data_IF_406676208748
#
_entry.id   IF_406676208748
#
_cell.length_a   1.000
_cell.length_b   1.000
_cell.length_c   1.000
_cell.angle_alpha   90.00
_cell.angle_beta   90.00
_cell.angle_gamma   90.00
#
_symmetry.space_group_name_H-M   'P 1'
#
loop_
_entity.id
_entity.type
_entity.pdbx_description
1 polymer ?
#
# COMPACT_ATOMS: atom_id res chain seq x y z
N UNK A 1 -0.04 -15.09 -13.60
CA UNK A 1 0.24 -14.89 -12.72
C UNK A 1 -0.54 -15.50 -11.62
N UNK A 2 -2.04 -14.64 -11.73
CA UNK A 2 -3.28 -14.85 -10.77
C UNK A 2 -3.59 -15.91 -11.27
N UNK A 3 -3.79 -16.68 -12.27
CA UNK A 3 -4.46 -18.23 -12.64
C UNK A 3 -3.31 -19.36 -11.14
N UNK A 4 -1.90 -18.89 -11.17
CA UNK A 4 -1.14 -19.45 -10.51
C UNK A 4 -1.00 -19.51 -9.07
N UNK A 5 -0.99 -18.16 -8.88
CA UNK A 5 -1.23 -18.06 -7.42
C UNK A 5 -2.56 -18.06 -6.84
N UNK A 6 -3.87 -17.92 -7.43
CA UNK A 6 -5.12 -18.38 -7.07
C UNK A 6 -5.74 -16.82 -6.28
N UNK A 7 -4.69 -15.53 -6.41
CA UNK A 7 -4.81 -14.17 -5.92
C UNK A 7 -6.41 -13.13 -6.60
N UNK A 8 -7.56 -13.13 -5.69
CA UNK A 8 -8.36 -12.76 -6.26
C UNK A 8 -9.24 -13.58 -7.59
N UNK A 9 -8.94 -15.09 -7.27
CA UNK A 9 -9.04 -16.23 -8.16
C UNK A 9 -10.93 -16.81 -7.83
N UNK A 10 -11.98 -16.93 -8.35
CA UNK A 10 -13.47 -17.57 -7.77
C UNK A 10 -13.75 -18.70 -8.68
N UNK A 11 -13.92 -19.59 -8.46
CA UNK A 11 -14.36 -20.92 -9.44
C UNK A 11 -13.43 -20.62 -11.12
N UNK A 12 -11.82 -20.38 -10.69
CA UNK A 12 -11.26 -19.98 -12.20
C UNK A 12 -11.41 -19.11 -13.28
N UNK A 13 -12.33 -18.24 -12.39
CA UNK A 13 -12.78 -17.05 -13.09
C UNK A 13 -11.93 -15.56 -11.85
N UNK A 14 -11.58 -14.36 -12.76
CA UNK A 14 -11.62 -13.07 -11.98
C UNK A 14 -12.48 -13.16 -11.01
N UNK A 15 -12.23 -12.22 -9.62
CA UNK A 15 -13.48 -11.83 -9.41
C UNK A 15 -13.91 -10.57 -9.92
N UNK A 16 -15.76 -10.08 -9.89
CA UNK A 16 -15.75 -9.25 -10.06
C UNK A 16 -15.82 -9.17 -11.71
N UNK A 17 -15.31 -10.48 -12.37
CA UNK A 17 -15.87 -10.80 -13.87
C UNK A 17 -14.90 -10.50 -14.70
N UNK A 18 -13.58 -9.74 -13.95
CA UNK A 18 -12.60 -8.02 -15.01
C UNK A 18 -11.49 -8.85 -14.41
N UNK A 19 -10.20 -8.81 -14.98
CA UNK A 19 -9.09 -9.32 -14.41
C UNK A 19 -8.53 -7.93 -14.62
N UNK A 20 -8.66 -6.55 -14.92
CA UNK A 20 -8.28 -5.55 -14.37
C UNK A 20 -9.09 -4.41 -14.26
N UNK A 21 -8.86 -3.54 -12.91
CA UNK A 21 -9.65 -2.33 -13.16
C UNK A 21 -8.52 -0.69 -12.87
N UNK A 22 -7.89 -0.79 -13.47
CA UNK A 22 -6.95 0.46 -13.84
C UNK A 22 -7.78 1.53 -14.36
N UNK A 23 -8.50 1.35 -15.05
CA UNK A 23 -9.25 2.50 -15.82
C UNK A 23 -10.22 3.51 -14.55
N UNK A 24 -10.80 2.59 -13.71
CA UNK A 24 -11.04 3.14 -12.10
C UNK A 24 -10.09 3.66 -11.57
N UNK A 25 -8.76 3.92 -11.68
CA UNK A 25 -7.51 4.45 -10.95
C UNK A 25 -7.64 5.74 -11.40
N UNK A 26 -8.46 6.59 -12.09
CA UNK A 26 -7.64 7.39 -12.32
C UNK A 26 -8.68 9.20 -11.67
N UNK A 27 -9.45 8.78 -10.73
CA UNK A 27 -10.24 10.14 -9.90
C UNK A 27 -9.13 11.43 -9.53
N UNK A 28 -9.98 12.47 -10.00
CA UNK A 28 -9.31 13.94 -8.83
C UNK A 28 -9.33 13.35 -8.29
N UNK A 29 -7.58 13.67 -7.40
CA UNK A 29 -7.86 13.86 -5.91
C UNK A 29 -8.91 15.29 -5.96
N UNK A 30 -9.78 15.01 -4.80
CA UNK A 30 -10.93 15.83 -3.88
C UNK A 30 -9.67 16.68 -3.41
N UNK A 31 -10.47 18.24 -3.57
CA UNK A 31 -10.35 19.48 -2.23
C UNK A 31 -10.12 19.02 -0.94
N UNK A 32 -9.17 19.34 -0.21
CA UNK A 32 -9.04 19.30 1.22
C UNK A 32 -9.15 17.89 1.55
N UNK A 33 -8.58 16.80 0.44
CA UNK A 33 -8.47 15.25 1.44
C UNK A 33 -7.31 15.51 2.18
N UNK A 34 -7.24 15.10 3.39
CA UNK A 34 -6.48 14.70 4.31
C UNK A 34 -5.57 13.50 3.52
N UNK A 35 -4.11 13.75 3.40
CA UNK A 35 -3.62 12.32 3.34
C UNK A 35 -3.22 11.88 4.48
N UNK A 36 -2.85 10.48 5.47
CA UNK A 36 -2.34 10.04 6.71
C UNK A 36 -1.29 9.80 6.08
N UNK A 37 0.01 10.57 7.49
CA UNK A 37 1.29 10.38 7.50
C UNK A 37 1.78 9.23 7.32
N UNK A 38 3.12 9.15 6.92
CA UNK A 38 3.54 7.82 7.01
C UNK A 38 4.87 7.63 8.38
N UNK A 39 4.63 7.09 8.52
CA UNK A 39 5.90 6.61 9.72
C UNK A 39 7.28 6.64 9.76
N UNK A 40 7.77 7.42 10.44
CA UNK A 40 9.40 7.50 10.13
C UNK A 40 10.11 6.59 11.13
N UNK A 41 11.44 6.11 11.10
CA UNK A 41 11.85 5.40 12.08
C UNK A 41 13.59 6.18 12.57
N UNK A 42 13.57 6.77 13.66
CA UNK A 42 14.55 7.21 13.94
C UNK A 42 15.84 6.36 14.14
N UNK A 43 17.05 7.16 13.90
CA UNK A 43 18.39 5.87 13.01
C UNK A 43 18.97 5.31 14.99
N UNK A 44 18.56 3.87 14.66
CA UNK A 44 19.33 3.31 16.37
C UNK A 44 20.74 2.95 16.26
N UNK A 45 21.52 3.18 17.12
CA UNK A 45 23.09 2.83 17.27
C UNK A 45 23.83 2.55 15.60
N UNK A 46 23.58 1.59 15.51
CA UNK A 46 24.19 1.03 14.01
C UNK A 46 23.90 1.93 12.69
N UNK A 47 22.44 2.33 12.87
CA UNK A 47 22.09 3.25 11.28
C UNK A 47 23.01 4.43 11.99
N UNK A 48 23.25 5.17 12.65
CA UNK A 48 23.99 6.70 13.03
C UNK A 48 24.95 6.04 13.38
N UNK A 49 26.23 4.75 13.56
CA UNK A 49 27.46 4.63 12.90
C UNK A 49 27.83 4.25 11.22
N UNK A 50 26.41 3.85 10.81
CA UNK A 50 26.92 3.81 9.53
C UNK A 50 26.47 5.04 8.59
N UNK A 51 25.90 5.60 9.30
CA UNK A 51 25.50 7.18 8.53
C UNK A 51 26.72 8.00 8.96
N UNK A 52 27.43 8.27 9.96
CA UNK A 52 28.82 8.55 9.81
C UNK A 52 29.88 8.15 8.56
N UNK A 53 29.86 6.76 8.93
CA UNK A 53 30.80 5.98 7.80
C UNK A 53 30.67 6.36 6.07
N UNK A 54 29.05 6.54 5.75
CA UNK A 54 29.23 6.61 4.79
C UNK A 54 28.88 8.44 4.29
N UNK A 55 28.73 9.00 5.26
CA UNK A 55 29.09 10.61 5.20
C UNK A 55 30.22 10.88 5.39
N UNK A 56 31.36 10.13 5.68
CA UNK A 56 32.64 10.41 5.40
C UNK A 56 33.06 9.96 4.05
N UNK A 57 32.85 9.13 3.81
CA UNK A 57 33.37 8.46 2.37
C UNK A 57 32.96 8.69 1.54
N UNK A 58 31.59 9.33 1.52
CA UNK A 58 30.66 9.27 0.29
C UNK A 58 30.39 11.12 0.30
N UNK A 59 31.11 11.99 0.62
CA UNK A 59 29.98 13.55 1.28
C UNK A 59 30.34 14.38 -0.06
N UNK A 60 30.70 13.67 -1.22
CA UNK A 60 30.12 14.45 -3.19
C UNK A 60 28.93 13.72 -3.28
N UNK A 61 28.58 12.51 -3.11
CA UNK A 61 27.69 11.44 -3.31
C UNK A 61 26.22 12.91 -3.65
N UNK A 62 25.50 12.74 -4.88
CA UNK A 62 23.84 13.28 -4.89
C UNK A 62 23.08 12.27 -3.41
N UNK A 63 22.52 13.16 -3.23
CA UNK A 63 21.78 13.22 -1.46
C UNK A 63 21.92 14.52 -0.97
N UNK A 64 21.20 13.93 0.62
CA UNK A 64 21.58 15.23 1.34
C UNK A 64 21.41 14.38 3.16
N UNK A 65 22.77 15.09 3.66
CA UNK A 65 23.10 14.56 4.93
C UNK A 65 22.36 15.52 5.61
N UNK A 66 21.72 16.68 5.93
CA UNK A 66 21.42 17.87 6.85
C UNK A 66 20.12 17.20 7.27
N UNK A 67 19.18 16.66 6.37
CA UNK A 67 18.21 15.67 6.97
C UNK A 67 18.39 14.63 7.62
N UNK A 68 17.63 13.65 8.70
CA UNK A 68 17.66 12.79 9.15
C UNK A 68 17.43 11.70 8.46
N UNK A 69 17.93 10.94 8.56
CA UNK A 69 17.40 9.33 7.83
C UNK A 69 16.29 8.37 8.71
N UNK A 70 15.19 8.59 7.99
CA UNK A 70 13.95 8.33 8.69
C UNK A 70 13.64 6.79 7.89
N UNK A 71 14.33 6.29 6.88
CA UNK A 71 13.29 4.81 6.34
C UNK A 71 14.09 3.58 7.90
N UNK A 72 12.67 2.68 7.55
CA UNK A 72 13.01 1.50 7.96
C UNK A 72 13.83 0.57 7.72
N UNK A 73 15.10 0.20 9.03
CA UNK A 73 15.95 -0.76 8.45
C UNK A 73 15.71 -2.07 9.24
N UNK A 74 15.13 -2.12 9.79
CA UNK A 74 14.84 -3.94 10.01
C UNK A 74 13.13 -4.37 9.75
N UNK A 75 12.97 -6.01 9.43
CA UNK A 75 11.80 -6.17 9.36
C UNK A 75 10.71 -6.05 9.62
N UNK A 76 10.91 -5.66 11.26
CA UNK A 76 9.72 -5.31 12.10
C UNK A 76 9.49 -4.05 12.04
N UNK A 77 10.17 -2.89 11.50
CA UNK A 77 9.52 -1.90 11.10
C UNK A 77 8.90 -1.90 10.00
N UNK A 78 9.37 -2.96 8.62
CA UNK A 78 9.03 -3.19 7.39
C UNK A 78 7.85 -3.24 7.30
N UNK A 79 7.57 -4.38 8.54
CA UNK A 79 6.06 -4.92 8.72
C UNK A 79 5.29 -3.92 9.59
N UNK A 80 5.45 -2.82 10.07
CA UNK A 80 4.64 -2.22 10.64
C UNK A 80 4.16 -0.77 9.73
N UNK A 81 5.44 -0.88 8.50
CA UNK A 81 4.81 0.53 7.39
C UNK A 81 3.95 -0.60 6.53
N UNK A 82 4.27 -1.50 6.70
CA UNK A 82 2.63 -2.45 5.61
C UNK A 82 1.70 -2.32 6.35
N UNK A 83 1.70 -2.64 7.72
CA UNK A 83 0.12 -2.72 8.59
C UNK A 83 -0.07 -1.21 8.00
N UNK A 84 0.59 -0.06 8.55
CA UNK A 84 -0.03 1.37 8.23
C UNK A 84 -0.48 1.92 6.89
N UNK A 85 -0.39 1.49 5.95
CA UNK A 85 -0.58 1.12 4.90
C UNK A 85 -1.58 0.82 4.23
N UNK A 86 -1.69 -0.97 4.77
CA UNK A 86 -3.18 -1.40 4.91
C UNK A 86 -4.10 -0.94 5.32
N UNK A 87 -3.76 -0.24 6.51
CA UNK A 87 -4.95 0.47 7.23
C UNK A 87 -5.56 1.88 7.26
N UNK A 88 -4.18 2.91 6.40
CA UNK A 88 -4.43 3.74 6.26
C UNK A 88 -5.19 4.44 4.77
N UNK A 89 -4.24 4.03 4.05
CA UNK A 89 -3.67 4.15 2.61
C UNK A 89 -4.66 3.37 1.61
N UNK A 90 -4.55 1.89 2.11
CA UNK A 90 -4.65 0.98 1.18
C UNK A 90 -6.26 1.33 -0.25
N UNK A 91 -6.98 1.58 0.30
CA UNK A 91 -9.04 1.65 0.58
C UNK A 91 -8.77 3.02 -0.95
N UNK A 92 -7.83 4.15 -0.41
CA UNK A 92 -7.47 5.16 -1.01
C UNK A 92 -6.01 5.26 -2.49
N UNK A 93 -5.56 4.03 -2.47
CA UNK A 93 -4.63 3.90 -3.22
C UNK A 93 -5.40 3.81 -5.11
N UNK A 94 -6.16 2.99 -5.28
CA UNK A 94 -6.90 2.83 -6.81
C UNK A 94 -7.16 4.28 -7.01
N UNK A 95 -8.28 4.61 -6.37
CA UNK A 95 -9.22 6.02 -6.86
C UNK A 95 -8.12 6.63 -7.11
N UNK A 96 -6.81 7.69 -6.79
CA UNK A 96 -5.83 8.32 -6.66
C UNK A 96 -4.63 8.07 -6.93
N UNK A 97 -4.22 6.42 -7.63
CA UNK A 97 -2.88 6.58 -8.30
C UNK A 97 -2.46 7.03 -8.94
N UNK A 98 -3.18 7.87 -9.81
CA UNK A 98 -2.42 8.86 -10.59
C UNK A 98 -2.61 10.00 -10.66
N UNK A 99 -3.02 10.53 -9.16
CA UNK A 99 -3.13 11.71 -8.55
C UNK A 99 -1.72 12.25 -8.46
N UNK A 100 -1.35 13.71 -8.47
CA UNK A 100 -0.37 14.48 -7.94
C UNK A 100 -0.83 15.43 -7.01
N UNK A 101 -0.18 15.69 -6.33
CA UNK A 101 -0.39 17.25 -5.44
C UNK A 101 0.94 17.55 -4.49
N UNK A 102 1.43 18.76 -4.89
CA UNK A 102 2.52 19.95 -4.36
C UNK A 102 2.72 19.62 -2.61
N UNK A 103 4.06 19.30 -2.55
CA UNK A 103 4.03 18.37 -0.66
C UNK A 103 3.52 17.44 -0.19
N UNK A 104 3.17 16.60 -1.64
CA UNK A 104 2.25 15.47 -0.77
C UNK A 104 3.13 14.55 -1.56
N UNK A 105 4.89 14.28 -1.74
CA UNK A 105 5.28 13.32 -2.34
C UNK A 105 4.48 11.89 -2.66
N UNK A 106 3.88 11.35 -1.45
CA UNK A 106 3.59 10.20 -1.41
C UNK A 106 2.04 9.67 -1.83
N UNK A 107 1.17 10.63 -1.41
CA UNK A 107 -0.06 10.33 -1.10
C UNK A 107 -0.56 9.05 -0.73
N UNK A 108 -1.42 8.08 -1.57
CA UNK A 108 -1.70 6.71 -0.82
C UNK A 108 -0.70 5.78 -0.90
N UNK A 109 0.57 6.32 -1.36
CA UNK A 109 1.06 5.13 -2.02
C UNK A 109 1.99 4.17 -0.50
N UNK A 110 1.93 2.73 -0.63
CA UNK A 110 2.92 2.53 0.49
C UNK A 110 3.90 2.61 0.27
N UNK A 111 5.09 2.85 -0.37
CA UNK A 111 6.27 3.13 0.19
C UNK A 111 6.80 1.93 0.27
N UNK A 112 6.62 0.84 -0.17
CA UNK A 112 7.12 -0.09 0.08
C UNK A 112 8.19 -1.02 -0.67
N UNK A 113 8.52 -0.04 -1.69
CA UNK A 113 9.83 -0.82 -2.61
C UNK A 113 11.14 -1.01 -1.95
N UNK A 114 12.05 -0.16 -1.54
CA UNK A 114 12.70 -0.69 -0.96
C UNK A 114 13.28 -2.10 -0.21
N UNK A 115 11.93 -1.79 0.82
CA UNK A 115 12.07 -2.96 1.84
C UNK A 115 11.66 -4.57 1.15
N UNK A 116 10.76 -4.26 -0.47
CA UNK A 116 10.80 -5.46 -1.07
C UNK A 116 12.19 -5.94 -2.02
N UNK A 117 12.15 -4.91 -2.53
CA UNK A 117 13.96 -5.41 -3.09
C UNK A 117 15.06 -5.44 -2.34
N UNK A 118 15.29 -5.67 -0.66
CA UNK A 118 16.07 -6.07 0.06
C UNK A 118 15.80 -7.20 0.69
N UNK A 119 14.30 -7.88 0.78
CA UNK A 119 14.30 -8.64 1.50
C UNK A 119 13.27 -8.49 2.83
N UNK A 120 13.21 -7.40 3.13
CA UNK A 120 12.83 -7.13 4.69
C UNK A 120 11.06 -7.27 4.21
N UNK A 121 10.93 -7.10 3.39
CA UNK A 121 9.19 -7.56 2.75
C UNK A 121 9.26 -9.03 1.90
N UNK A 122 8.70 -10.10 1.95
CA UNK A 122 8.08 -10.75 1.13
C UNK A 122 6.67 -9.84 0.22
N UNK A 123 6.96 -10.76 -1.02
CA UNK A 123 5.68 -10.00 -1.58
C UNK A 123 4.86 -10.59 -1.68
N UNK A 124 4.27 -11.47 -1.42
CA UNK A 124 3.29 -12.81 -0.51
C UNK A 124 2.84 -12.06 0.55
N UNK A 125 3.67 -11.67 1.89
CA UNK A 125 3.08 -11.08 2.79
C UNK A 125 2.55 -9.46 2.60
N UNK A 126 2.98 -9.15 1.54
CA UNK A 126 2.33 -7.57 0.97
C UNK A 126 0.97 -7.98 0.06
N UNK A 127 0.52 -9.47 -0.63
CA UNK A 127 -0.12 -9.87 -1.18
C UNK A 127 -1.43 -9.92 -0.36
N UNK A 128 -0.90 -10.84 1.17
CA UNK A 128 -2.13 -11.36 1.55
C UNK A 128 -2.18 -10.21 2.59
N UNK A 129 -1.63 -9.09 3.05
CA UNK A 129 -1.37 -8.61 4.08
C UNK A 129 -3.13 -7.92 4.53
N UNK A 130 -3.63 -7.31 3.69
CA UNK A 130 -5.50 -7.36 3.80
C UNK A 130 -6.05 -8.51 4.62
N UNK A 131 -6.21 -9.28 3.70
CA UNK A 131 -6.94 -10.93 4.86
C UNK A 131 -6.60 -11.52 5.65
N UNK A 132 -4.79 -10.98 5.93
CA UNK A 132 -3.99 -11.56 7.16
C UNK A 132 -4.61 -10.61 8.01
N UNK A 133 -4.52 -9.25 8.18
CA UNK A 133 -5.15 -8.62 9.31
C UNK A 133 -6.62 -8.28 9.73
N UNK A 134 -7.88 -8.97 8.75
CA UNK A 134 -9.02 -8.93 9.11
C UNK A 134 -8.84 -10.34 9.87
N UNK A 135 -8.06 -11.99 9.76
CA UNK A 135 -8.20 -12.68 10.04
C UNK A 135 -7.92 -12.23 11.77
N UNK A 136 -6.82 -11.57 12.29
CA UNK A 136 -6.28 -11.31 12.93
C UNK A 136 -7.36 -9.98 14.32
N UNK A 137 -8.32 -9.37 13.37
CA UNK A 137 -9.12 -8.38 13.85
C UNK A 137 -10.77 -8.95 14.02
N UNK A 138 -10.87 -10.13 13.75
CA UNK A 138 -12.19 -10.79 14.02
C UNK A 138 -12.83 -9.80 12.59
N UNK A 139 -14.21 -10.27 12.62
CA UNK A 139 -15.47 -9.64 11.31
C UNK A 139 -15.47 -8.25 12.01
N UNK A 140 -14.96 -7.54 11.74
CA UNK A 140 -14.85 -6.06 12.59
C UNK A 140 -16.64 -5.61 11.37
N UNK A 141 -17.47 -5.22 12.26
CA UNK A 141 -18.20 -4.10 11.93
C UNK A 141 -17.90 -2.64 11.51
N UNK A 142 -17.31 -2.88 9.70
CA UNK A 142 -16.82 -1.60 8.96
C UNK A 142 -17.97 -0.97 8.26
N UNK A 143 -18.82 -0.18 10.09
CA UNK A 143 -19.92 0.27 9.84
C UNK A 143 -19.47 2.31 10.10
N UNK A 144 -18.08 2.53 9.74
CA UNK A 144 -18.10 4.40 9.98
C UNK A 144 -18.32 4.69 9.00
N UNK A 145 -19.99 5.16 9.48
CA UNK A 145 -20.44 6.75 8.53
C UNK A 145 -19.42 7.62 8.76
N UNK A 146 -19.23 7.94 7.47
CA UNK A 146 -18.31 9.42 7.15
C UNK A 146 -19.80 10.30 7.09
N UNK A 147 -19.70 11.60 8.45
CA UNK A 147 -20.38 12.34 8.44
C UNK A 147 -21.20 13.25 7.14
N UNK A 148 -22.48 13.03 7.31
CA UNK A 148 -23.37 13.69 5.83
C UNK A 148 -22.31 15.15 5.66
N UNK A 149 -21.73 14.95 4.36
CA UNK A 149 -21.07 16.06 3.34
C UNK A 149 -21.15 14.97 2.15
N UNK A 150 -22.43 14.75 1.05
CA UNK A 150 -22.80 14.39 0.23
C UNK A 150 -21.52 14.45 -1.04
N UNK A 151 -20.82 13.35 -0.74
CA UNK A 151 -19.62 12.20 -1.86
C UNK A 151 -20.09 11.07 -1.94
N UNK A 152 -20.67 10.21 -2.56
CA UNK A 152 -21.46 8.83 -2.51
C UNK A 152 -19.44 8.34 -3.29
N UNK A 153 -18.81 7.65 -2.21
CA UNK A 153 -17.46 6.81 -2.56
C UNK A 153 -18.21 5.51 -2.97
N UNK A 154 -19.06 5.53 -3.94
CA UNK A 154 -19.26 4.01 -4.81
C UNK A 154 -17.58 3.29 -5.09
N UNK A 155 -16.88 3.61 -4.51
CA UNK A 155 -15.58 3.25 -4.93
C UNK A 155 -15.47 1.25 -4.80
N UNK A 156 -15.02 0.56 -5.92
CA UNK A 156 -15.15 -0.90 -6.35
C UNK A 156 -14.47 -1.76 -5.20
N UNK A 157 -13.99 -1.10 -3.88
CA UNK A 157 -13.58 -1.34 -2.90
C UNK A 157 -14.54 -2.25 -1.91
N UNK A 158 -16.33 -1.75 -2.00
CA UNK A 158 -17.20 -1.54 -1.39
C UNK A 158 -18.33 -2.52 -1.88
N UNK A 159 -18.21 -3.18 -3.55
CA UNK A 159 -18.90 -3.24 -4.09
C UNK A 159 -18.84 -5.21 -4.45
N UNK A 160 -17.26 -4.95 -4.60
CA UNK A 160 -16.71 -6.05 -4.56
C UNK A 160 -16.91 -7.57 -2.84
N UNK A 161 -16.82 -6.36 -1.83
CA UNK A 161 -17.31 -6.90 -0.71
C UNK A 161 -18.42 -7.73 -0.67
N UNK A 162 -19.58 -7.23 -1.21
CA UNK A 162 -21.23 -7.31 -0.59
C UNK A 162 -21.84 -8.70 -1.63
N UNK A 163 -20.93 -9.07 -2.24
CA UNK A 163 -21.43 -9.80 -3.66
C UNK A 163 -21.09 -11.06 -3.56
N UNK A 164 -20.03 -11.49 -2.19
CA UNK A 164 -19.47 -12.93 -1.45
C UNK A 164 -20.50 -13.11 -0.33
N UNK A 165 -21.30 -12.27 0.53
CA UNK A 165 -22.05 -12.90 1.28
C UNK A 165 -23.27 -13.54 1.25
N UNK A 166 -23.39 -13.81 -0.48
CA UNK A 166 -24.89 -14.02 -1.01
C UNK A 166 -24.95 -16.03 -0.59
N UNK A 167 -23.99 -16.69 -0.74
CA UNK A 167 -24.09 -18.10 -0.88
C UNK A 167 -23.78 -19.10 0.35
N UNK A 168 -24.62 -19.89 1.14
CA UNK A 168 -24.00 -20.19 2.29
C UNK A 168 -22.91 -21.82 1.69
N UNK A 169 -22.71 -21.88 3.44
CA UNK A 169 -21.65 -22.72 3.46
C UNK A 169 -20.36 -23.52 3.41
N UNK A 170 -19.29 -23.24 3.77
CA UNK A 170 -18.06 -23.60 3.12
C UNK A 170 -16.92 -22.60 2.69
N UNK A 171 -16.07 -22.24 4.40
CA UNK A 171 -15.25 -21.34 4.55
C UNK A 171 -13.79 -21.10 3.51
N UNK A 172 -13.82 -19.90 2.84
CA UNK A 172 -12.69 -19.75 2.60
C UNK A 172 -12.35 -18.07 1.99
N UNK A 173 -11.70 -17.03 1.69
CA UNK A 173 -11.52 -15.89 1.72
C UNK A 173 -11.35 -14.86 0.69
N UNK A 174 -11.92 -14.11 0.85
CA UNK A 174 -11.46 -12.69 -0.22
C UNK A 174 -9.98 -11.84 -0.05
N UNK A 175 -9.18 -11.57 -0.81
CA UNK A 175 -8.44 -10.63 -0.92
C UNK A 175 -8.13 -9.65 -2.30
N UNK A 176 -7.62 -8.59 -2.08
CA UNK A 176 -7.87 -7.43 -2.89
C UNK A 176 -6.37 -7.03 -2.84
N UNK A 177 -5.77 -6.93 -3.66
CA UNK A 177 -4.43 -6.27 -4.38
C UNK A 177 -4.25 -5.33 -5.08
N UNK A 178 -3.58 -4.15 -4.89
CA UNK A 178 -3.24 -2.59 -5.34
C UNK A 178 -1.54 -3.50 -6.69
N UNK A 179 -2.02 -2.74 -7.40
CA UNK A 179 -0.58 -3.11 -8.82
C UNK A 179 0.68 -2.36 -8.38
N UNK A 180 1.51 -3.30 -8.12
CA UNK A 180 2.93 -3.08 -7.84
C UNK A 180 3.99 -2.41 -9.25
N UNK A 181 3.14 -0.92 -9.69
CA UNK A 181 3.93 -0.37 -10.95
C UNK A 181 5.62 -0.33 -10.61
N UNK A 182 6.52 -1.15 -10.93
CA UNK A 182 8.38 -0.98 -11.11
C UNK A 182 8.06 0.60 -12.17
N UNK A 183 8.22 1.48 -12.44
CA UNK A 183 8.29 2.43 -13.19
C UNK A 183 10.00 2.43 -13.54
N UNK A 184 10.77 1.53 -14.04
CA UNK A 184 12.32 2.13 -14.43
C UNK A 184 11.98 3.29 -15.21
N UNK A 185 12.82 4.30 -14.53
CA UNK A 185 12.89 5.69 -15.61
C UNK A 185 14.53 5.21 -16.64
N UNK A 186 14.35 5.28 -17.54
CA UNK A 186 15.45 5.31 -18.23
C UNK A 186 16.05 6.95 -19.00
N UNK A 187 17.53 7.14 -18.09
CA UNK A 187 17.61 8.27 -18.86
C UNK A 187 18.71 8.05 -19.89
N UNK A 188 17.81 9.31 -20.56
CA UNK A 188 18.58 9.58 -22.10
C UNK A 188 19.28 10.70 -21.82
N UNK A 189 20.32 10.98 -22.02
CA UNK A 189 21.48 11.67 -22.83
C UNK A 189 22.59 11.18 -23.37
#
# INVERSE_FOLDING_TARGET
>A
MRQRTGYLMQNGKPVGDRWNFDKENRQKLPAGVKVPPIPVFPMDEITQEVWGLVRGAFPHHFGDFAAPFELAVTRDQARQLLQDFLVHRLDAFGPYEDAMRTGEPFLFHSVLSIYLNNGLLLPQEVCEGRSRLRRRSGPAQFGGRVGAAGVGVAGIHSHLLRSADAGGTGAQPLWVYPTVAGGFLGWGN
#
